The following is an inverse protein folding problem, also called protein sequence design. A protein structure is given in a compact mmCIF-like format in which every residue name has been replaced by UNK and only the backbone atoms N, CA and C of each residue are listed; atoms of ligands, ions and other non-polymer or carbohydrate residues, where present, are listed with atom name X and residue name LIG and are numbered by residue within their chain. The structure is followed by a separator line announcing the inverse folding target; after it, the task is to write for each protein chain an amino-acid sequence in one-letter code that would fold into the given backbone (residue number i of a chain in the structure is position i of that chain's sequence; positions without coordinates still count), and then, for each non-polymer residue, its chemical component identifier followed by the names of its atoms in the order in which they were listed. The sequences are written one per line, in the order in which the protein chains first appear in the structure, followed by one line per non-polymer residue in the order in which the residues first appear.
data_IF_082760237285
#
_entry.id   IF_082760237285
#
_cell.length_a   1.000
_cell.length_b   1.000
_cell.length_c   1.000
_cell.angle_alpha   90.00
_cell.angle_beta   90.00
_cell.angle_gamma   90.00
#
_symmetry.space_group_name_H-M   'P 1'
#
loop_
_entity.id
_entity.type
_entity.pdbx_description
1 polymer ?
#
# COMPACT_ATOMS: atom_id res chain seq x y z
N UNK A 1 27.51 -7.94 -6.65
CA UNK A 1 27.00 -6.67 -6.13
C UNK A 1 24.93 -6.92 -5.98
N UNK A 2 24.42 -7.09 -5.05
CA UNK A 2 22.70 -6.98 -4.80
C UNK A 2 22.63 -5.81 -4.84
N UNK A 3 21.22 -6.08 -6.15
CA UNK A 3 20.51 -4.80 -6.66
C UNK A 3 19.99 -4.65 -5.46
N UNK A 4 19.94 -2.93 -5.26
CA UNK A 4 19.55 -2.62 -4.16
C UNK A 4 18.32 -2.14 -4.67
N UNK A 5 17.80 -1.17 -5.25
CA UNK A 5 17.00 -0.27 -6.27
C UNK A 5 15.55 -1.11 -6.88
N UNK A 6 14.88 -1.48 -6.72
CA UNK A 6 13.89 -2.02 -7.59
C UNK A 6 13.74 -1.28 -9.17
N UNK A 7 13.53 -1.39 -10.18
CA UNK A 7 13.42 -1.17 -11.31
C UNK A 7 12.30 -1.06 -11.95
N UNK A 8 10.74 -1.08 -11.36
CA UNK A 8 9.73 -1.21 -11.88
C UNK A 8 9.57 0.11 -13.69
N UNK A 9 8.38 -0.58 -13.81
CA UNK A 9 8.08 0.92 -15.42
C UNK A 9 7.79 2.52 -14.71
N UNK A 10 7.10 2.17 -13.47
CA UNK A 10 6.81 3.11 -12.91
C UNK A 10 7.53 3.50 -11.36
N UNK A 11 7.86 4.49 -10.88
CA UNK A 11 8.40 4.70 -9.19
C UNK A 11 7.86 5.82 -9.02
N UNK A 12 7.11 5.87 -8.13
CA UNK A 12 6.49 7.83 -7.68
C UNK A 12 7.04 7.87 -6.28
N UNK A 13 7.77 7.26 -6.05
CA UNK A 13 8.61 7.57 -4.70
C UNK A 13 10.15 7.98 -5.19
N UNK A 14 10.24 7.89 -6.78
CA UNK A 14 12.11 8.05 -7.29
C UNK A 14 11.82 9.52 -7.51
N UNK A 15 12.76 10.71 -6.68
CA UNK A 15 12.68 11.68 -7.50
C UNK A 15 13.94 11.97 -7.92
N UNK A 16 13.91 13.33 -8.50
CA UNK A 16 14.86 13.97 -9.39
C UNK A 16 15.91 13.36 -8.98
N UNK A 17 17.45 13.36 -9.68
CA UNK A 17 19.04 13.24 -9.12
C UNK A 17 19.16 14.51 -8.39
N UNK A 18 20.07 14.18 -7.40
CA UNK A 18 20.57 14.75 -6.21
C UNK A 18 22.31 14.87 -6.77
N UNK A 19 23.00 15.62 -6.23
CA UNK A 19 24.42 16.46 -6.64
C UNK A 19 25.25 16.25 -5.05
N UNK A 20 26.17 16.05 -4.94
CA UNK A 20 26.71 15.96 -3.45
C UNK A 20 26.58 17.16 -3.11
N UNK A 21 26.93 18.51 -3.90
CA UNK A 21 26.92 19.22 -3.31
C UNK A 21 25.20 20.21 -2.80
N UNK A 22 24.24 19.72 -3.21
CA UNK A 22 23.18 19.83 -2.98
C UNK A 22 22.85 18.80 -1.62
N UNK A 23 22.85 17.90 -1.35
CA UNK A 23 23.40 17.23 0.23
C UNK A 23 24.17 17.97 0.88
N UNK A 24 25.15 18.54 0.53
CA UNK A 24 25.93 19.42 1.86
C UNK A 24 25.17 20.63 2.06
N UNK A 25 24.39 21.10 1.19
CA UNK A 25 23.59 22.37 1.25
C UNK A 25 22.22 21.59 2.22
N UNK A 26 21.82 20.69 2.14
CA UNK A 26 21.07 19.97 3.11
C UNK A 26 21.25 19.79 4.33
N UNK A 27 22.72 19.25 4.39
CA UNK A 27 23.35 18.92 5.87
C UNK A 27 23.32 20.54 6.20
N UNK A 28 23.86 21.36 5.91
CA UNK A 28 23.90 22.66 6.38
C UNK A 28 22.57 23.14 7.00
N UNK A 29 21.69 23.40 5.97
CA UNK A 29 20.58 23.43 6.35
C UNK A 29 19.79 22.76 7.64
N UNK A 30 19.60 21.45 7.87
CA UNK A 30 19.47 21.15 8.88
C UNK A 30 20.34 20.78 10.13
N UNK A 31 21.72 21.25 10.07
CA UNK A 31 22.69 21.34 10.99
C UNK A 31 22.69 20.25 11.57
N UNK A 32 23.14 19.12 10.79
CA UNK A 32 23.72 17.73 10.84
C UNK A 32 23.97 17.19 9.67
N UNK A 33 25.13 15.59 10.25
CA UNK A 33 25.45 15.30 9.36
C UNK A 33 24.81 13.70 9.10
N UNK A 34 24.37 13.69 7.61
CA UNK A 34 23.83 12.44 7.32
C UNK A 34 24.85 11.12 6.77
N UNK A 35 24.23 9.85 7.23
CA UNK A 35 25.32 8.90 7.04
C UNK A 35 25.89 8.60 6.01
N UNK A 36 27.25 8.19 5.75
CA UNK A 36 27.97 8.28 4.48
C UNK A 36 26.61 7.19 3.24
N UNK A 37 26.74 6.42 4.47
CA UNK A 37 26.29 4.81 3.33
C UNK A 37 24.49 5.79 2.54
N UNK A 38 24.12 6.35 3.41
CA UNK A 38 22.44 7.24 2.88
C UNK A 38 22.92 8.11 1.93
N UNK A 39 24.02 8.76 2.08
CA UNK A 39 24.48 9.72 0.62
C UNK A 39 24.93 8.90 -0.65
N UNK A 40 25.39 7.89 -0.48
CA UNK A 40 26.46 7.25 -1.18
C UNK A 40 24.44 6.80 -2.13
N UNK A 41 24.04 6.31 -1.30
CA UNK A 41 22.63 5.73 -1.75
C UNK A 41 21.67 6.39 -3.06
N UNK A 42 21.83 7.69 -2.08
CA UNK A 42 20.96 8.51 -2.81
C UNK A 42 21.19 9.21 -3.81
N UNK A 43 22.80 9.57 -4.14
CA UNK A 43 23.08 10.11 -5.46
C UNK A 43 23.26 8.52 -5.98
N UNK A 44 22.89 7.93 -5.73
CA UNK A 44 22.83 6.77 -6.93
C UNK A 44 21.16 6.30 -7.55
N UNK A 45 20.54 6.74 -6.40
CA UNK A 45 19.25 6.90 -7.33
C UNK A 45 18.23 7.66 -5.85
N UNK A 46 17.91 8.90 -6.18
CA UNK A 46 17.24 9.76 -5.40
C UNK A 46 16.21 9.09 -4.60
N UNK A 47 15.87 8.33 -3.96
CA UNK A 47 14.83 7.70 -3.13
C UNK A 47 13.67 6.52 -4.32
N UNK A 48 13.07 6.12 -3.68
CA UNK A 48 12.50 4.84 -4.25
C UNK A 48 12.05 3.41 -3.69
N UNK A 49 11.62 2.49 -4.53
CA UNK A 49 11.26 1.20 -4.20
C UNK A 49 12.51 0.86 -4.12
N UNK A 50 12.62 -0.33 -3.16
CA UNK A 50 14.05 -1.01 -3.11
C UNK A 50 13.82 -2.83 -3.01
N UNK A 51 14.39 -3.53 -3.42
CA UNK A 51 14.14 -4.97 -4.00
C UNK A 51 14.44 -6.11 -2.62
N UNK A 52 13.82 -5.36 -1.24
CA UNK A 52 13.68 -5.37 -0.16
C UNK A 52 12.42 -5.28 0.69
N UNK A 53 11.80 -6.36 1.58
CA UNK A 53 10.15 -5.85 1.99
C UNK A 53 10.46 -5.91 3.32
N UNK A 54 11.34 -6.58 3.84
CA UNK A 54 11.67 -6.33 5.48
C UNK A 54 13.20 -6.67 6.22
N UNK A 55 12.87 -6.06 7.45
CA UNK A 55 13.89 -5.95 8.42
C UNK A 55 13.40 -6.74 9.45
N UNK A 56 14.53 -7.13 10.56
CA UNK A 56 14.33 -8.22 10.94
C UNK A 56 14.23 -7.76 13.05
N UNK A 57 13.46 -8.12 13.79
CA UNK A 57 12.91 -7.56 14.94
C UNK A 57 12.65 -8.59 16.03
N UNK A 58 12.78 -8.66 17.04
CA UNK A 58 12.66 -9.44 18.04
C UNK A 58 11.31 -8.76 19.14
N UNK A 59 10.76 -7.54 18.60
CA UNK A 59 9.97 -6.84 19.21
C UNK A 59 8.95 -7.47 18.67
N UNK A 60 6.91 -7.60 18.26
CA UNK A 60 6.35 -7.50 18.05
C UNK A 60 5.53 -6.12 17.75
N UNK A 61 5.66 -6.03 16.35
CA UNK A 61 5.18 -4.91 15.38
C UNK A 61 3.65 -4.92 14.59
N UNK A 62 2.58 -3.80 14.61
CA UNK A 62 1.52 -3.82 13.65
C UNK A 62 1.54 -4.47 12.67
N UNK A 63 2.90 -4.30 11.96
CA UNK A 63 2.76 -5.68 10.69
C UNK A 63 3.63 -6.58 10.97
N UNK A 64 3.84 -7.42 11.85
CA UNK A 64 4.40 -9.00 11.83
C UNK A 64 4.95 -8.90 13.29
N UNK A 65 4.95 -9.92 13.80
CA UNK A 65 5.85 -10.52 15.18
C UNK A 65 7.25 -10.70 15.42
N UNK A 66 8.01 -10.40 13.99
CA UNK A 66 9.40 -10.53 13.83
C UNK A 66 9.99 -10.09 13.30
N UNK A 67 9.25 -8.76 11.94
CA UNK A 67 10.12 -7.94 11.65
C UNK A 67 9.35 -7.15 11.44
N UNK A 68 9.72 -6.20 10.35
CA UNK A 68 8.89 -4.29 10.04
C UNK A 68 8.65 -4.88 8.34
N UNK A 69 7.88 -4.23 7.76
CA UNK A 69 7.95 -3.59 6.75
C UNK A 69 8.96 -2.77 6.17
N UNK A 70 9.38 -2.42 5.33
CA UNK A 70 10.71 -1.71 4.41
C UNK A 70 10.76 -2.43 2.82
N UNK A 71 9.81 -1.62 2.16
CA UNK A 71 9.85 -1.64 0.44
C UNK A 71 10.38 -0.59 0.02
N UNK A 72 10.55 0.89 0.61
CA UNK A 72 11.17 1.92 0.39
C UNK A 72 12.27 2.84 1.11
N UNK A 73 12.82 3.89 0.21
CA UNK A 73 13.87 4.22 0.82
C UNK A 73 13.21 6.01 0.52
N UNK A 74 13.30 6.98 1.49
CA UNK A 74 12.76 8.29 1.08
C UNK A 74 13.98 9.06 0.36
N UNK A 75 13.95 9.92 -0.60
CA UNK A 75 14.87 10.44 -1.13
C UNK A 75 15.27 11.72 -0.45
N UNK A 76 15.88 13.06 -1.20
CA UNK A 76 16.11 14.40 -0.57
C UNK A 76 15.32 15.29 -1.50
N UNK A 77 14.13 16.04 -0.69
CA UNK A 77 13.49 16.57 -1.34
C UNK A 77 11.94 17.37 -0.37
N UNK A 78 11.72 18.38 -0.55
CA UNK A 78 10.59 18.54 0.33
C UNK A 78 9.48 17.75 -0.09
N UNK A 79 9.07 17.04 -0.87
CA UNK A 79 7.89 16.35 -1.03
C UNK A 79 7.77 15.14 -1.07
N UNK A 80 7.26 14.16 -0.13
CA UNK A 80 7.73 12.65 -0.42
C UNK A 80 9.23 12.05 -0.46
N UNK A 81 10.03 13.35 0.43
CA UNK A 81 11.67 12.89 1.17
C UNK A 81 11.84 13.40 2.34
N UNK A 82 13.31 13.10 2.43
CA UNK A 82 13.13 13.50 4.20
C UNK A 82 13.11 14.99 4.79
N UNK A 83 13.24 15.97 3.50
CA UNK A 83 12.97 17.41 3.65
C UNK A 83 11.62 17.72 4.35
N UNK A 84 10.17 16.55 4.53
CA UNK A 84 9.21 16.49 4.59
C UNK A 84 8.83 16.27 6.31
N UNK A 85 9.70 15.62 6.67
CA UNK A 85 9.84 15.30 7.85
C UNK A 85 9.61 16.30 9.21
N UNK A 86 10.10 17.69 9.12
CA UNK A 86 9.23 18.10 10.05
C UNK A 86 7.85 18.56 9.61
N UNK A 87 7.33 18.42 9.01
CA UNK A 87 5.95 18.35 8.76
C UNK A 87 5.50 17.40 9.36
N UNK A 88 5.69 16.16 8.59
CA UNK A 88 5.29 14.93 9.06
C UNK A 88 5.56 14.30 10.34
N UNK A 89 6.39 15.00 10.94
CA UNK A 89 6.56 14.63 12.63
C UNK A 89 5.49 15.47 13.64
N UNK A 90 5.19 16.90 12.79
CA UNK A 90 3.92 17.59 13.52
C UNK A 90 2.49 16.59 13.19
N UNK A 91 2.28 16.42 12.35
CA UNK A 91 1.46 15.89 11.66
C UNK A 91 0.61 14.61 12.32
N UNK A 92 2.36 13.35 12.82
CA UNK A 92 2.01 12.24 13.70
C UNK A 92 2.60 12.44 14.80
N UNK A 93 2.61 13.93 15.23
CA UNK A 93 3.20 13.56 16.77
C UNK A 93 4.35 12.97 17.30
N UNK A 94 5.04 12.65 16.30
CA UNK A 94 6.19 12.26 16.98
C UNK A 94 7.25 13.04 17.23
N UNK A 95 8.39 12.58 17.60
CA UNK A 95 9.70 12.82 18.48
C UNK A 95 10.42 13.80 17.77
N UNK A 96 10.81 15.36 18.41
CA UNK A 96 11.11 15.71 17.17
C UNK A 96 13.32 15.65 17.06
N UNK A 97 13.39 15.49 15.92
CA UNK A 97 15.03 15.69 15.59
C UNK A 97 14.81 14.38 15.38
N UNK A 98 13.99 14.11 14.30
CA UNK A 98 14.36 12.60 13.10
C UNK A 98 14.19 13.26 11.88
N UNK A 99 14.74 12.11 10.96
CA UNK A 99 14.68 12.10 9.42
C UNK A 99 13.43 11.24 9.44
N UNK A 100 12.63 10.95 8.54
CA UNK A 100 11.86 10.06 8.42
C UNK A 100 12.22 9.57 6.52
N UNK A 101 12.68 8.42 7.10
CA UNK A 101 13.52 7.42 5.59
C UNK A 101 12.62 6.39 4.98
N UNK A 102 11.30 6.14 5.42
CA UNK A 102 10.71 4.98 5.43
C UNK A 102 9.33 5.09 5.83
N UNK A 103 8.18 5.36 5.51
CA UNK A 103 6.85 5.10 5.99
C UNK A 103 5.62 5.82 5.52
N UNK A 104 4.32 5.37 6.11
CA UNK A 104 3.09 5.54 5.10
C UNK A 104 2.14 6.64 5.98
N UNK A 105 2.45 6.50 7.66
CA UNK A 105 1.50 7.33 8.50
C UNK A 105 1.27 5.99 9.36
N UNK A 106 1.25 5.22 8.83
CA UNK A 106 1.27 3.90 10.22
C UNK A 106 2.17 3.83 11.06
N UNK A 107 3.44 3.61 10.06
CA UNK A 107 4.61 3.35 10.95
C UNK A 107 5.69 4.24 10.54
N UNK A 108 7.13 4.43 10.67
CA UNK A 108 7.78 5.35 10.23
C UNK A 108 8.95 4.86 11.13
N UNK A 109 10.25 4.39 9.57
CA UNK A 109 11.40 4.41 10.20
C UNK A 109 12.39 5.87 10.13
N UNK A 110 13.49 6.22 10.93
CA UNK A 110 13.89 7.31 11.37
C UNK A 110 15.63 7.47 11.13
N UNK A 111 16.19 7.83 10.64
CA UNK A 111 17.36 8.67 11.50
C UNK A 111 17.10 9.56 12.64
N UNK A 112 17.21 8.81 13.80
CA UNK A 112 17.52 9.32 15.22
C UNK A 112 18.19 10.41 15.51
N UNK A 113 18.48 11.60 15.51
CA UNK A 113 19.22 12.92 15.45
C UNK A 113 19.02 13.39 17.15
N UNK A 114 17.74 12.94 18.11
CA UNK A 114 17.76 13.10 19.49
C UNK A 114 18.71 13.34 20.17
N UNK A 115 19.97 12.62 20.22
CA UNK A 115 21.24 12.49 20.82
C UNK A 115 22.58 12.80 20.26
N UNK A 116 22.21 12.45 18.83
CA UNK A 116 23.91 13.01 18.11
C UNK A 116 23.45 13.92 16.67
N UNK A 117 24.12 14.63 16.10
CA UNK A 117 24.23 15.54 15.19
C UNK A 117 25.07 14.34 13.71
N UNK A 118 25.41 13.44 13.96
CA UNK A 118 26.51 12.64 13.13
C UNK A 118 26.05 10.96 13.26
N UNK A 119 25.92 10.14 12.28
CA UNK A 119 25.90 8.63 12.71
C UNK A 119 24.88 8.51 13.51
N UNK A 120 23.62 8.70 13.42
CA UNK A 120 22.68 8.51 14.08
C UNK A 120 22.05 6.85 13.77
N UNK A 121 21.60 6.25 14.84
CA UNK A 121 21.26 5.14 15.38
C UNK A 121 19.99 5.39 14.47
N UNK A 122 19.09 4.31 13.46
CA UNK A 122 17.68 4.28 13.20
C UNK A 122 16.78 3.49 14.16
N UNK A 123 15.36 3.83 14.03
CA UNK A 123 14.22 4.13 15.53
C UNK A 123 12.98 3.34 14.17
N UNK A 124 12.59 2.40 14.78
CA UNK A 124 10.91 2.31 14.23
C UNK A 124 9.96 3.10 15.35
N UNK A 125 9.54 3.58 14.50
CA UNK A 125 7.96 4.11 15.43
C UNK A 125 6.48 3.31 14.22
N UNK A 126 5.58 2.77 15.45
CA UNK A 126 4.89 2.22 15.25
C UNK A 126 3.17 2.88 15.80
N UNK A 127 2.59 3.32 15.22
CA UNK A 127 1.67 4.15 16.08
C UNK A 127 0.32 3.78 16.29
N UNK A 128 0.08 2.25 15.63
CA UNK A 128 -0.94 1.55 15.73
C UNK A 128 -1.09 0.75 17.51
N UNK A 129 0.51 0.61 17.42
CA UNK A 129 0.43 0.30 18.92
C UNK A 129 1.16 0.82 20.09
N UNK A 130 1.34 2.02 19.29
CA UNK A 130 2.07 3.43 20.43
C UNK A 130 3.57 2.83 20.67
N UNK A 131 4.14 2.23 20.35
CA UNK A 131 5.51 1.55 20.80
C UNK A 131 6.42 2.62 19.40
N UNK A 132 7.96 2.43 20.11
CA UNK A 132 8.74 2.92 19.56
C UNK A 132 10.41 2.43 20.10
N UNK A 133 11.12 1.55 18.96
CA UNK A 133 12.38 1.29 19.62
C UNK A 133 13.64 1.41 18.57
N UNK A 134 14.91 1.59 18.84
CA UNK A 134 16.14 1.53 17.82
C UNK A 134 16.20 0.26 17.23
N UNK A 135 16.27 0.05 16.16
CA UNK A 135 16.39 -1.32 15.53
C UNK A 135 17.79 -1.35 14.39
N UNK A 136 18.91 -0.56 14.58
CA UNK A 136 19.98 -0.33 13.91
C UNK A 136 21.09 0.71 15.08
N UNK A 137 21.92 0.61 15.16
CA UNK A 137 23.30 1.25 15.75
C UNK A 137 23.45 2.42 14.26
N UNK A 138 23.15 2.17 13.35
CA UNK A 138 23.36 2.90 12.16
C UNK A 138 23.42 2.65 11.03
N UNK A 139 22.65 3.63 10.17
CA UNK A 139 22.12 3.22 8.74
C UNK A 139 23.03 2.31 7.69
N UNK A 140 24.10 1.94 8.35
CA UNK A 140 25.12 0.80 7.46
C UNK A 140 24.33 -0.94 8.23
N UNK A 141 24.51 -0.50 9.27
CA UNK A 141 23.25 -1.62 9.93
C UNK A 141 22.42 -2.28 9.53
N UNK A 142 21.35 -1.34 9.42
CA UNK A 142 20.15 -1.15 8.83
C UNK A 142 20.11 -1.63 7.27
N UNK A 143 20.84 -1.16 6.54
CA UNK A 143 21.19 -1.97 4.84
C UNK A 143 21.47 -3.32 5.15
N UNK A 144 22.33 -3.67 6.12
CA UNK A 144 23.33 -5.08 5.75
C UNK A 144 22.11 -6.16 6.49
N UNK A 145 20.88 -5.78 7.01
CA UNK A 145 19.78 -7.10 7.50
C UNK A 145 18.98 -6.94 6.62
N UNK A 146 18.39 -5.69 6.14
CA UNK A 146 17.06 -5.87 4.74
C UNK A 146 17.12 -6.86 4.46
N UNK A 147 16.14 -8.04 3.91
CA UNK A 147 15.80 -9.30 3.49
C UNK A 147 14.50 -9.20 2.84
N UNK A 148 14.15 -10.00 1.84
CA UNK A 148 13.13 -10.36 1.51
C UNK A 148 12.46 -11.48 2.29
N UNK A 149 11.46 -11.11 2.97
CA UNK A 149 10.64 -11.66 3.50
C UNK A 149 9.96 -12.44 2.60
N UNK A 150 9.60 -13.47 2.52
CA UNK A 150 8.82 -14.59 1.79
C UNK A 150 7.47 -14.58 2.65
N UNK A 151 6.69 -13.92 2.58
CA UNK A 151 5.42 -13.95 3.31
C UNK A 151 4.98 -15.27 2.70
N UNK A 152 4.71 -16.26 3.40
CA UNK A 152 4.13 -17.56 2.93
C UNK A 152 2.61 -16.85 2.47
N UNK A 153 2.29 -17.57 0.95
CA UNK A 153 0.98 -17.03 0.73
C UNK A 153 0.03 -18.01 1.97
N UNK A 154 -0.02 -17.24 3.52
CA UNK A 154 -1.18 -17.62 4.30
C UNK A 154 -2.45 -18.02 3.27
N UNK A 155 -1.95 -19.47 3.10
CA UNK A 155 -3.94 -19.73 2.39
C UNK A 155 -4.53 -20.45 3.44
N UNK A 156 -4.05 -20.61 4.47
CA UNK A 156 -4.79 -21.07 5.73
C UNK A 156 -5.04 -21.08 7.35
N UNK A 157 -5.06 -19.21 7.21
CA UNK A 157 -5.56 -18.71 8.58
C UNK A 157 -7.29 -17.39 7.81
N UNK A 158 -7.81 -17.52 6.96
CA UNK A 158 -9.02 -16.67 6.76
C UNK A 158 -9.87 -17.82 6.76
N UNK A 159 -10.14 -18.89 7.32
CA UNK A 159 -11.60 -19.46 7.93
C UNK A 159 -12.24 -18.54 9.16
N UNK A 160 -11.68 -17.31 9.55
CA UNK A 160 -12.64 -17.03 10.73
C UNK A 160 -12.13 -15.60 10.13
N UNK A 161 -12.69 -14.82 9.33
CA UNK A 161 -12.62 -13.48 8.97
C UNK A 161 -14.43 -12.87 9.41
N UNK A 162 -14.50 -13.37 10.80
CA UNK A 162 -16.05 -12.30 10.71
C UNK A 162 -16.57 -11.66 9.80
N UNK A 163 -17.49 -11.58 9.16
CA UNK A 163 -17.94 -10.77 8.35
C UNK A 163 -19.07 -9.28 8.63
N UNK A 164 -18.44 -8.72 9.42
CA UNK A 164 -18.64 -7.97 10.71
C UNK A 164 -18.84 -6.82 9.51
N UNK A 165 -18.81 -6.96 8.50
CA UNK A 165 -18.43 -5.69 7.67
C UNK A 165 -20.11 -5.34 7.20
N UNK A 166 -20.70 -4.12 7.38
CA UNK A 166 -21.90 -3.69 6.59
C UNK A 166 -22.13 -4.78 5.17
N UNK A 167 -22.51 -5.68 4.94
CA UNK A 167 -23.04 -6.25 4.13
C UNK A 167 -24.80 -6.91 3.96
N UNK A 168 -25.29 -6.59 3.03
CA UNK A 168 -26.99 -6.80 3.29
C UNK A 168 -27.22 -7.94 3.87
N UNK A 169 -28.21 -7.55 4.53
CA UNK A 169 -28.56 -9.13 5.70
C UNK A 169 -29.26 -9.97 4.35
N UNK A 170 -28.73 -11.29 4.39
CA UNK A 170 -29.61 -12.20 3.33
C UNK A 170 -31.10 -12.64 3.36
N UNK A 171 -31.77 -11.84 4.32
CA UNK A 171 -32.76 -11.91 4.72
C UNK A 171 -33.52 -10.48 4.36
N UNK A 172 -32.97 -9.42 4.18
CA UNK A 172 -33.27 -7.97 3.76
C UNK A 172 -34.11 -8.46 2.67
N UNK A 173 -35.31 -7.84 2.11
CA UNK A 173 -36.06 -7.48 1.08
C UNK A 173 -35.83 -7.65 -0.10
N UNK A 174 -34.44 -6.79 -0.21
CA UNK A 174 -34.40 -6.07 -1.72
C UNK A 174 -32.85 -7.07 -1.82
N UNK A 175 -32.42 -8.17 -1.33
CA UNK A 175 -31.04 -8.77 -1.29
C UNK A 175 -31.58 -9.76 -2.61
N UNK A 176 -30.53 -9.76 -3.44
CA UNK A 176 -30.40 -10.53 -4.87
C UNK A 176 -29.87 -11.62 -4.70
N UNK A 177 -29.91 -12.84 -5.34
CA UNK A 177 -29.54 -14.05 -4.89
C UNK A 177 -28.59 -14.53 -6.34
N UNK A 178 -27.29 -15.62 -6.37
CA UNK A 178 -26.43 -15.60 -7.55
C UNK A 178 -27.11 -15.50 -8.72
N UNK A 179 -28.06 -16.14 -9.04
CA UNK A 179 -28.92 -16.13 -10.39
C UNK A 179 -29.96 -15.41 -10.98
N UNK A 180 -29.91 -14.42 -9.65
CA UNK A 180 -30.41 -12.94 -9.93
C UNK A 180 -29.15 -11.64 -10.72
N UNK A 181 -27.91 -11.83 -10.12
CA UNK A 181 -26.66 -11.12 -10.80
C UNK A 181 -26.44 -11.40 -11.83
N UNK A 182 -26.46 -13.32 -12.34
CA UNK A 182 -25.97 -13.87 -13.47
C UNK A 182 -27.14 -13.02 -14.13
N UNK A 183 -28.51 -13.20 -14.29
CA UNK A 183 -29.29 -12.27 -15.20
C UNK A 183 -29.36 -11.31 -15.61
N UNK A 184 -28.58 -10.28 -14.65
CA UNK A 184 -28.31 -9.01 -14.60
C UNK A 184 -27.22 -8.53 -15.34
N UNK A 185 -26.34 -9.70 -15.20
CA UNK A 185 -25.13 -9.41 -16.37
C UNK A 185 -25.57 -9.83 -17.26
N UNK A 186 -26.09 -11.17 -17.74
CA UNK A 186 -26.99 -11.51 -18.94
C UNK A 186 -27.53 -10.19 -19.23
N UNK A 187 -28.37 -10.14 -18.99
CA UNK A 187 -29.32 -8.81 -19.70
C UNK A 187 -28.56 -7.41 -20.27
N UNK A 188 -27.63 -7.11 -20.22
CA UNK A 188 -27.01 -6.04 -20.29
C UNK A 188 -27.06 -5.09 -20.39
N UNK A 189 -28.31 -5.15 -18.94
CA UNK A 189 -28.93 -3.05 -19.24
C UNK A 189 -28.13 -2.31 -17.46
N UNK A 190 -27.32 -1.48 -18.20
CA UNK A 190 -26.57 -0.92 -17.29
C UNK A 190 -27.70 -0.15 -16.06
N UNK A 191 -28.66 0.02 -15.97
CA UNK A 191 -29.49 0.56 -14.93
C UNK A 191 -29.88 -0.86 -14.07
N UNK A 192 -29.33 -1.90 -13.87
CA UNK A 192 -29.73 -3.10 -13.28
C UNK A 192 -28.57 -3.50 -12.29
N UNK A 193 -27.49 -2.88 -13.04
CA UNK A 193 -26.05 -2.94 -12.81
C UNK A 193 -25.82 -3.24 -11.13
N UNK A 194 -25.77 -1.72 -10.87
CA UNK A 194 -25.51 -1.47 -9.47
C UNK A 194 -26.63 -2.21 -8.41
N UNK A 195 -27.89 -3.11 -8.87
CA UNK A 195 -28.01 -3.98 -7.88
C UNK A 195 -27.56 -5.18 -7.04
N UNK A 196 -26.32 -5.30 -7.95
CA UNK A 196 -25.44 -6.44 -7.29
C UNK A 196 -24.75 -6.40 -6.51
N UNK A 197 -24.27 -4.95 -6.55
CA UNK A 197 -24.26 -4.54 -4.71
C UNK A 197 -24.97 -5.02 -3.36
N UNK A 198 -26.33 -5.38 -3.97
CA UNK A 198 -27.30 -6.02 -2.66
C UNK A 198 -27.22 -7.64 -2.94
N UNK A 199 -26.52 -7.86 -3.49
CA UNK A 199 -26.10 -9.45 -3.01
C UNK A 199 -25.37 -9.80 -1.75
N UNK A 200 -25.63 -10.47 -0.88
CA UNK A 200 -25.46 -10.78 0.04
C UNK A 200 -24.07 -11.42 0.28
N UNK A 201 -22.96 -10.88 0.80
CA UNK A 201 -21.07 -11.80 0.88
C UNK A 201 -21.46 -12.27 2.32
N UNK A 202 -21.66 -13.22 2.11
CA UNK A 202 -21.62 -14.23 3.80
C UNK A 202 -20.66 -15.18 4.01
N UNK A 203 -19.69 -15.25 3.07
CA UNK A 203 -18.53 -16.02 3.03
C UNK A 203 -17.56 -15.54 1.93
N UNK A 204 -16.13 -16.59 2.38
CA UNK A 204 -14.77 -15.89 1.56
C UNK A 204 -15.26 -16.46 -0.23
N UNK A 205 -16.33 -17.55 0.20
CA UNK A 205 -16.38 -18.15 -0.99
C UNK A 205 -17.57 -17.40 -1.95
N UNK A 206 -18.51 -16.46 -0.90
CA UNK A 206 -19.14 -15.42 -2.04
C UNK A 206 -18.54 -14.61 -2.74
N UNK A 207 -17.74 -13.81 -1.59
CA UNK A 207 -16.89 -12.91 -2.26
C UNK A 207 -16.06 -13.32 -3.41
N UNK A 208 -15.67 -14.86 -3.59
CA UNK A 208 -14.46 -14.82 -4.35
C UNK A 208 -15.28 -15.04 -6.09
N UNK A 209 -16.62 -15.46 -5.36
CA UNK A 209 -17.12 -15.87 -6.24
C UNK A 209 -18.39 -14.50 -7.66
N UNK A 210 -18.25 -13.26 -6.49
CA UNK A 210 -18.93 -12.10 -7.50
C UNK A 210 -17.65 -11.29 -7.55
N UNK A 211 -16.40 -11.04 -7.57
CA UNK A 211 -15.50 -11.01 -8.07
C UNK A 211 -15.02 -11.56 -9.20
N UNK A 212 -15.07 -13.13 -9.63
CA UNK A 212 -14.96 -13.68 -10.30
C UNK A 212 -16.03 -13.40 -11.76
N UNK A 213 -17.04 -13.62 -11.20
CA UNK A 213 -18.34 -12.89 -12.56
C UNK A 213 -18.25 -11.30 -12.76
N UNK A 214 -17.84 -10.33 -11.86
CA UNK A 214 -17.64 -8.87 -12.20
C UNK A 214 -16.47 -9.20 -13.22
N UNK A 215 -15.26 -9.55 -13.09
CA UNK A 215 -13.93 -10.18 -14.06
C UNK A 215 -14.57 -10.77 -15.13
N UNK A 216 -14.76 -11.75 -15.09
CA UNK A 216 -15.59 -12.28 -16.53
C UNK A 216 -16.00 -11.52 -17.36
N UNK A 217 -17.11 -10.83 -16.72
CA UNK A 217 -18.16 -9.66 -17.62
C UNK A 217 -17.04 -8.16 -18.14
N UNK A 218 -16.04 -7.90 -17.53
CA UNK A 218 -14.95 -6.83 -17.80
C UNK A 218 -14.79 -6.99 -18.48
N UNK A 219 -14.25 -8.21 -19.28
CA UNK A 219 -13.81 -8.48 -21.04
C UNK A 219 -14.47 -8.15 -22.09
N UNK A 220 -16.07 -8.38 -21.88
CA UNK A 220 -16.65 -7.39 -23.07
C UNK A 220 -17.53 -6.14 -22.97
N UNK A 221 -17.58 -5.79 -21.79
CA UNK A 221 -18.43 -4.57 -21.52
C UNK A 221 -17.39 -3.13 -21.75
N UNK A 222 -18.49 -2.61 -22.07
CA UNK A 222 -18.32 -0.95 -22.51
C UNK A 222 -19.16 0.14 -22.51
N UNK A 223 -18.44 1.24 -22.28
CA UNK A 223 -19.86 2.53 -22.39
C UNK A 223 -20.35 2.52 -20.42
N UNK A 224 -21.58 3.07 -20.56
CA UNK A 224 -22.40 2.91 -18.99
C UNK A 224 -22.21 1.58 -18.27
N UNK A 225 -22.46 0.86 -18.94
CA UNK A 225 -22.15 -0.87 -18.26
C UNK A 225 -20.95 -0.96 -17.64
N UNK A 226 -20.07 -0.63 -18.08
CA UNK A 226 -18.64 -0.37 -17.41
C UNK A 226 -17.68 0.23 -16.40
N UNK A 227 -18.72 1.63 -16.37
CA UNK A 227 -19.03 2.02 -15.24
C UNK A 227 -19.58 1.79 -14.07
N UNK A 228 -20.70 1.34 -14.35
CA UNK A 228 -21.86 0.54 -13.27
C UNK A 228 -20.87 -0.44 -12.69
N UNK A 229 -20.50 -1.37 -13.57
CA UNK A 229 -19.92 -2.38 -12.70
C UNK A 229 -18.51 -2.39 -12.12
N UNK A 230 -18.04 -0.99 -12.62
CA UNK A 230 -16.38 -0.58 -11.90
C UNK A 230 -16.88 0.28 -10.76
N UNK A 231 -17.83 0.51 -10.61
CA UNK A 231 -18.65 1.14 -9.34
C UNK A 231 -19.16 0.11 -8.34
N UNK A 232 -19.65 -0.97 -8.62
CA UNK A 232 -20.25 -2.12 -7.95
C UNK A 232 -19.03 -2.51 -7.41
N UNK A 233 -17.57 -3.14 -8.72
CA UNK A 233 -16.46 -3.44 -7.96
C UNK A 233 -15.97 -2.80 -6.91
N UNK A 234 -16.17 -1.20 -7.08
CA UNK A 234 -15.64 -0.31 -6.00
C UNK A 234 -15.84 -0.43 -4.76
N UNK A 235 -17.13 -0.43 -4.79
CA UNK A 235 -18.18 -0.88 -3.44
C UNK A 235 -17.64 -2.19 -2.70
N UNK A 236 -17.38 -3.12 -3.85
CA UNK A 236 -17.15 -4.62 -3.02
C UNK A 236 -15.47 -4.09 -2.19
N UNK A 237 -14.71 -3.09 -3.28
CA UNK A 237 -13.38 -3.42 -3.00
C UNK A 237 -13.11 -2.62 -1.76
N UNK A 238 -13.93 -1.64 -1.46
CA UNK A 238 -13.70 -0.48 0.05
C UNK A 238 -14.16 -1.38 0.90
N UNK A 239 -15.68 -2.20 1.03
CA UNK A 239 -16.12 -2.52 1.84
C UNK A 239 -15.98 -4.08 2.67
N UNK A 240 -14.32 -4.92 1.93
CA UNK A 240 -13.91 -5.91 2.43
C UNK A 240 -12.50 -5.51 1.85
N UNK A 241 -11.85 -4.88 2.10
CA UNK A 241 -10.53 -4.55 1.89
C UNK A 241 -9.42 -5.53 2.60
N UNK A 242 -9.97 -5.32 3.79
CA UNK A 242 -8.88 -6.58 4.41
C UNK A 242 -9.13 -8.18 4.06
N UNK A 243 -10.39 -9.01 3.63
CA UNK A 243 -10.53 -10.26 2.80
C UNK A 243 -9.69 -10.33 1.34
N UNK A 244 -9.63 -9.01 0.97
CA UNK A 244 -9.27 -8.83 -0.63
C UNK A 244 -7.50 -8.77 -0.25
N UNK A 245 -6.65 -8.40 0.86
CA UNK A 245 -5.41 -8.30 0.87
C UNK A 245 -5.31 -9.99 1.06
N UNK A 246 -5.30 -10.85 0.50
CA UNK A 246 -5.18 -12.05 -0.09
C UNK A 246 -4.34 -12.11 -1.13
N UNK A 247 -3.59 -12.53 -1.56
CA UNK A 247 -2.63 -12.53 -2.97
C UNK A 247 -3.82 -12.85 -4.35
N UNK A 248 -4.48 -13.75 -4.09
CA UNK A 248 -5.44 -14.47 -5.07
C UNK A 248 -7.08 -13.65 -5.57
N UNK A 249 -7.43 -13.08 -4.20
CA UNK A 249 -8.23 -12.02 -4.64
C UNK A 249 -7.79 -11.03 -5.04
N UNK A 250 -6.97 -9.71 -4.47
CA UNK A 250 -5.69 -8.70 -5.00
C UNK A 250 -6.05 -8.94 -6.67
N UNK A 251 -5.49 -9.95 -7.02
CA UNK A 251 -5.21 -10.41 -8.77
C UNK A 251 -6.47 -10.49 -9.43
N UNK A 252 -7.31 -10.92 -8.84
CA UNK A 252 -9.10 -10.86 -9.32
C UNK A 252 -9.57 -9.64 -9.63
N UNK A 253 -9.31 -8.74 -8.58
CA UNK A 253 -9.40 -7.43 -8.90
C UNK A 253 -8.57 -6.56 -9.92
N UNK A 254 -6.92 -6.74 -9.58
CA UNK A 254 -6.58 -6.07 -10.72
C UNK A 254 -7.14 -6.43 -11.91
N UNK A 255 -7.24 -7.85 -12.45
CA UNK A 255 -7.56 -8.38 -13.76
C UNK A 255 -9.02 -7.64 -14.15
N UNK A 256 -9.70 -7.66 -12.99
CA UNK A 256 -11.04 -7.27 -13.53
C UNK A 256 -10.81 -5.33 -13.99
N UNK A 257 -10.43 -4.51 -13.20
CA UNK A 257 -9.89 -3.50 -13.14
C UNK A 257 -9.29 -3.25 -14.42
N UNK A 258 -8.35 -3.23 -14.47
CA UNK A 258 -7.72 -3.61 -16.04
C UNK A 258 -8.67 -3.71 -17.00
N UNK A 259 -9.50 -4.94 -17.20
CA UNK A 259 -9.95 -5.10 -18.32
C UNK A 259 -11.31 -3.97 -18.58
N UNK A 260 -11.73 -3.66 -17.37
CA UNK A 260 -12.69 -2.34 -17.50
C UNK A 260 -12.19 -0.82 -17.75
N UNK A 261 -11.16 -0.49 -17.29
CA UNK A 261 -10.19 0.16 -17.55
C UNK A 261 -9.93 0.58 -19.41
N UNK A 262 -10.09 -0.49 -20.05
CA UNK A 262 -10.07 -0.19 -21.69
C UNK A 262 -11.32 0.10 -22.31
N UNK A 263 -12.41 0.08 -21.40
CA UNK A 263 -13.69 1.28 -21.97
C UNK A 263 -13.40 2.19 -22.44
N UNK A 264 -12.19 2.89 -22.00
CA UNK A 264 -11.80 4.30 -22.41
C UNK A 264 -13.23 4.99 -21.99
N UNK A 265 -13.68 5.08 -20.51
CA UNK A 265 -14.79 5.82 -20.42
C UNK A 265 -13.64 6.96 -19.33
N UNK A 266 -14.36 7.77 -19.27
CA UNK A 266 -13.71 8.51 -18.51
C UNK A 266 -13.92 9.00 -16.98
N UNK A 267 -15.46 8.45 -16.95
CA UNK A 267 -15.72 8.25 -15.20
C UNK A 267 -15.20 6.75 -14.41
N UNK A 268 -15.14 5.63 -15.85
CA UNK A 268 -14.96 4.51 -14.98
C UNK A 268 -13.35 4.54 -14.91
N UNK A 269 -12.54 5.27 -15.78
CA UNK A 269 -11.07 6.16 -15.20
C UNK A 269 -11.15 6.37 -13.57
N UNK A 270 -12.01 7.48 -13.60
CA UNK A 270 -11.68 8.28 -12.36
C UNK A 270 -12.23 6.99 -11.33
N UNK A 271 -13.14 6.21 -11.26
CA UNK A 271 -12.95 5.05 -10.40
C UNK A 271 -12.40 4.09 -10.13
N UNK A 272 -11.76 3.79 -11.30
CA UNK A 272 -10.47 2.67 -11.28
C UNK A 272 -8.55 3.44 -10.71
N UNK A 273 -9.29 4.72 -10.63
CA UNK A 273 -7.84 5.38 -10.26
C UNK A 273 -8.11 5.62 -8.57
N UNK A 274 -8.74 5.48 -7.93
CA UNK A 274 -9.23 5.58 -6.74
C UNK A 274 -8.75 4.00 -6.09
N UNK A 275 -8.67 2.50 -6.49
CA UNK A 275 -8.36 1.59 -6.07
C UNK A 275 -6.51 1.45 -6.12
N UNK A 276 -5.85 2.27 -6.53
CA UNK A 276 -4.64 2.45 -6.05
C UNK A 276 -4.31 2.19 -4.41
N UNK A 277 -5.37 3.24 -3.68
CA UNK A 277 -5.45 2.97 -2.43
C UNK A 277 -6.00 1.56 -1.46
N UNK A 278 -6.49 0.96 -1.87
CA UNK A 278 -7.06 -0.58 -1.56
C UNK A 278 -6.13 -1.86 -1.78
N UNK A 279 -5.18 -1.50 -2.62
CA UNK A 279 -4.46 -2.72 -3.55
C UNK A 279 -3.17 -2.31 -3.62
#
# INVERSE_FOLDING_TARGET
MRVFWEKPEYDPLRLKDISEDEIKKVEKKLNLTLPQQYKKLIIQQNGGLINFNAFPTNQETSCADDHIEVDHIRGIEKDLGILESEYLIKEWGLPQKLLLIQGDGHNWVALDYRQTNENPPVHYFDLELNNDFKIADSFDEFLSKLYTHEYEDETHEYDNLDFDVHTIDPNDPDAIKKEEVEKILISKNPLEIHRISLFPIQSLEDLEWILHIIKENSIEIKGDMAFELADVLMSIVSSYTHQIKSANLRKIVREAAQELGKSKNEDTEIILDQFKDFM
#
